data_IF_718463832039
#
_entry.id   IF_718463832039
#
_cell.length_a   1.000
_cell.length_b   1.000
_cell.length_c   1.000
_cell.angle_alpha   90.00
_cell.angle_beta   90.00
_cell.angle_gamma   90.00
#
_symmetry.space_group_name_H-M   'P 1'
#
loop_
_entity.id
_entity.type
_entity.pdbx_description
1 polymer ?
#
# COMPACT_ATOMS: atom_id res chain seq x y z
N UNK A 1 -23.25 -2.28 32.52
CA UNK A 1 -22.98 -3.83 31.78
C UNK A 1 -23.33 -3.81 30.73
N UNK A 2 -24.69 -3.24 30.42
CA UNK A 2 -25.71 -3.87 29.40
C UNK A 2 -24.97 -2.77 28.35
N UNK A 3 -24.56 -1.55 28.64
CA UNK A 3 -24.22 -0.43 27.28
C UNK A 3 -22.61 -0.95 27.24
N UNK A 4 -21.73 -1.30 28.11
CA UNK A 4 -20.31 -1.55 27.68
C UNK A 4 -21.20 -2.79 26.81
N UNK A 5 -21.18 -3.99 26.85
CA UNK A 5 -21.70 -5.17 26.22
C UNK A 5 -21.79 -4.65 24.79
N UNK A 6 -23.06 -3.59 24.89
CA UNK A 6 -23.79 -3.34 23.30
C UNK A 6 -22.89 -2.62 22.37
N UNK A 7 -21.45 -1.87 23.00
CA UNK A 7 -20.56 -1.21 22.89
C UNK A 7 -19.46 -1.84 22.27
N UNK A 8 -19.46 -3.07 22.72
CA UNK A 8 -18.26 -3.99 22.37
C UNK A 8 -18.53 -4.79 21.23
N UNK A 9 -20.38 -5.20 21.02
CA UNK A 9 -20.31 -5.59 20.12
C UNK A 9 -20.81 -5.06 18.83
N UNK A 10 -20.77 -4.01 18.83
CA UNK A 10 -20.59 -3.12 17.34
C UNK A 10 -19.24 -2.82 16.97
N UNK A 11 -18.31 -2.46 18.24
CA UNK A 11 -17.10 -2.60 18.02
C UNK A 11 -16.49 -3.60 17.16
N UNK A 12 -16.78 -4.98 17.70
CA UNK A 12 -16.21 -6.35 16.70
C UNK A 12 -17.11 -6.39 15.52
N UNK A 13 -18.24 -6.39 15.16
CA UNK A 13 -18.95 -5.96 13.83
C UNK A 13 -18.75 -4.83 13.12
N UNK A 14 -18.23 -3.69 13.25
CA UNK A 14 -17.47 -2.87 12.32
C UNK A 14 -15.92 -3.34 12.18
N UNK A 15 -15.88 -3.99 13.01
CA UNK A 15 -14.35 -4.60 13.10
C UNK A 15 -13.85 -5.06 11.68
N UNK A 16 -15.35 -6.10 11.61
CA UNK A 16 -15.70 -7.44 11.02
C UNK A 16 -15.87 -6.94 9.43
N UNK A 17 -16.69 -5.99 9.54
CA UNK A 17 -17.27 -5.51 8.41
C UNK A 17 -16.16 -4.79 7.52
N UNK A 18 -15.11 -4.07 8.60
CA UNK A 18 -14.20 -3.66 7.78
C UNK A 18 -13.61 -4.74 7.14
N UNK A 19 -12.93 -5.94 7.61
CA UNK A 19 -12.08 -6.79 7.23
C UNK A 19 -12.72 -7.27 5.79
N UNK A 20 -14.02 -7.87 5.96
CA UNK A 20 -14.44 -8.34 4.86
C UNK A 20 -14.64 -7.35 3.79
N UNK A 21 -14.71 -6.02 3.57
CA UNK A 21 -14.99 -5.22 2.52
C UNK A 21 -13.56 -4.78 1.92
N UNK A 22 -12.27 -4.97 2.90
CA UNK A 22 -11.15 -4.92 2.42
C UNK A 22 -10.43 -6.28 1.63
N UNK A 23 -11.20 -7.74 2.29
CA UNK A 23 -10.88 -8.81 1.02
C UNK A 23 -11.87 -8.76 0.21
N UNK A 24 -12.90 -8.06 0.25
CA UNK A 24 -13.85 -8.09 -1.03
C UNK A 24 -12.82 -7.13 -2.25
N UNK A 25 -12.43 -6.03 -1.41
CA UNK A 25 -11.70 -5.28 -2.99
C UNK A 25 -10.47 -5.67 -2.99
N UNK A 26 -9.24 -6.23 -2.47
CA UNK A 26 -8.06 -7.21 -2.82
C UNK A 26 -8.96 -8.49 -3.84
N UNK A 27 -9.56 -9.69 -3.79
CA UNK A 27 -9.82 -10.28 -4.74
C UNK A 27 -10.10 -10.19 -5.49
N UNK A 28 -11.42 -9.07 -5.17
CA UNK A 28 -12.19 -8.61 -6.63
C UNK A 28 -11.42 -7.41 -7.21
N UNK A 29 -10.29 -6.80 -6.84
CA UNK A 29 -9.49 -6.28 -8.21
C UNK A 29 -8.31 -6.96 -8.76
N UNK A 30 -8.01 -7.78 -7.77
CA UNK A 30 -6.68 -8.71 -8.35
C UNK A 30 -7.28 -9.82 -9.11
N UNK A 31 -8.69 -10.37 -8.93
CA UNK A 31 -9.41 -10.98 -9.40
C UNK A 31 -9.88 -10.85 -10.87
N UNK A 32 -10.40 -9.68 -11.22
CA UNK A 32 -9.83 -8.95 -12.54
C UNK A 32 -9.26 -8.80 -13.14
N UNK A 33 -7.85 -8.34 -12.56
CA UNK A 33 -6.48 -8.26 -13.40
C UNK A 33 -5.97 -9.95 -13.47
N UNK A 34 -6.25 -10.85 -13.23
CA UNK A 34 -5.79 -12.49 -12.79
C UNK A 34 -6.64 -13.02 -14.02
N UNK A 35 -8.04 -12.48 -13.98
CA UNK A 35 -8.75 -12.81 -14.99
C UNK A 35 -8.37 -12.67 -16.77
N UNK A 36 -7.75 -11.18 -16.55
CA UNK A 36 -7.21 -10.51 -17.94
C UNK A 36 -6.01 -11.43 -18.51
N UNK A 37 -5.07 -11.65 -17.31
CA UNK A 37 -3.78 -12.12 -17.46
C UNK A 37 -4.22 -13.44 -18.34
N UNK A 38 -4.84 -14.22 -17.41
CA UNK A 38 -5.02 -15.83 -17.66
C UNK A 38 -5.92 -15.69 -19.31
N UNK A 39 -6.78 -14.90 -19.41
CA UNK A 39 -7.62 -14.60 -20.89
C UNK A 39 -6.35 -14.48 -21.73
N UNK A 40 -5.76 -13.40 -22.07
CA UNK A 40 -4.44 -12.94 -22.67
C UNK A 40 -3.45 -14.13 -23.18
N UNK A 41 -3.23 -15.01 -21.84
CA UNK A 41 -2.78 -15.62 -22.24
C UNK A 41 -2.89 -17.00 -22.98
N UNK A 42 -4.23 -17.25 -22.80
CA UNK A 42 -4.96 -18.22 -23.33
C UNK A 42 -5.01 -17.94 -24.69
N UNK A 43 -5.76 -16.44 -24.66
CA UNK A 43 -5.68 -16.35 -26.39
C UNK A 43 -4.32 -16.68 -27.46
N UNK A 44 -3.39 -15.94 -26.80
CA UNK A 44 -2.15 -16.54 -27.20
C UNK A 44 -1.89 -17.84 -27.73
N UNK A 45 -1.72 -18.68 -26.67
CA UNK A 45 -1.59 -19.90 -26.57
C UNK A 45 -2.27 -20.77 -27.32
N UNK A 46 -3.65 -20.41 -27.69
CA UNK A 46 -4.54 -20.73 -28.44
C UNK A 46 -4.23 -20.43 -30.33
N UNK A 47 -3.80 -19.22 -30.01
CA UNK A 47 -3.46 -18.34 -31.91
C UNK A 47 -2.36 -18.59 -32.34
N UNK A 48 -1.33 -18.96 -31.72
CA UNK A 48 0.06 -18.59 -31.76
C UNK A 48 1.08 -19.78 -31.36
N UNK A 49 1.79 -20.54 -32.49
CA UNK A 49 2.28 -21.88 -32.15
C UNK A 49 3.76 -20.95 -31.07
N UNK A 50 4.50 -21.62 -30.68
CA UNK A 50 5.42 -21.27 -29.80
C UNK A 50 6.84 -20.50 -30.46
N UNK A 51 6.97 -19.62 -30.07
CA UNK A 51 8.22 -19.00 -30.72
C UNK A 51 7.75 -18.44 -32.22
N UNK A 52 6.19 -18.12 -32.26
CA UNK A 52 6.09 -17.15 -33.20
C UNK A 52 5.32 -15.47 -32.72
N UNK A 53 5.61 -14.94 -33.97
CA UNK A 53 5.45 -13.67 -34.04
C UNK A 53 4.00 -13.07 -34.75
N UNK A 54 3.07 -12.04 -34.11
CA UNK A 54 2.32 -11.53 -34.65
C UNK A 54 1.90 -9.94 -34.57
N UNK A 55 1.59 -9.04 -34.94
CA UNK A 55 1.41 -7.65 -34.96
C UNK A 55 0.18 -7.87 -35.98
N UNK A 56 -0.28 -6.58 -35.64
CA UNK A 56 -1.76 -5.61 -36.36
C UNK A 56 -1.26 -5.19 -37.97
N UNK A 57 0.10 -5.07 -37.91
CA UNK A 57 1.07 -4.41 -38.71
C UNK A 57 2.44 -4.49 -39.10
N UNK A 58 2.86 -5.22 -39.93
CA UNK A 58 4.50 -5.50 -40.35
C UNK A 58 5.24 -4.32 -40.07
N UNK A 59 5.12 -2.87 -40.57
CA UNK A 59 5.55 -2.19 -39.68
C UNK A 59 5.98 -2.12 -38.12
N UNK A 60 5.05 -2.55 -37.59
CA UNK A 60 4.81 -2.41 -35.86
C UNK A 60 5.85 -3.47 -35.50
N UNK A 61 6.17 -4.66 -36.09
CA UNK A 61 7.16 -5.93 -35.71
C UNK A 61 8.28 -5.36 -35.10
N UNK A 62 9.00 -4.37 -35.58
CA UNK A 62 10.02 -3.90 -34.77
C UNK A 62 10.53 -3.13 -33.65
N UNK A 63 8.50 -2.39 -33.50
CA UNK A 63 8.59 -1.75 -32.59
C UNK A 63 7.91 -2.51 -30.99
N UNK A 64 6.67 -2.66 -31.42
CA UNK A 64 5.80 -3.93 -30.55
C UNK A 64 4.72 -4.72 -31.35
N UNK A 65 4.97 -6.15 -30.78
CA UNK A 65 4.40 -7.28 -31.05
C UNK A 65 3.96 -8.70 -30.37
N UNK A 66 3.23 -9.44 -30.38
CA UNK A 66 3.24 -10.42 -29.72
C UNK A 66 4.03 -11.27 -30.32
N UNK A 67 4.61 -12.06 -28.99
CA UNK A 67 5.94 -13.33 -29.02
C UNK A 67 5.37 -14.48 -28.38
N UNK A 68 5.08 -15.49 -28.68
CA UNK A 68 4.79 -16.15 -27.50
C UNK A 68 6.00 -17.25 -27.29
N UNK A 69 6.07 -16.96 -25.96
CA UNK A 69 7.67 -17.22 -25.31
C UNK A 69 7.13 -17.82 -24.20
N UNK A 70 7.99 -19.18 -23.74
CA UNK A 70 8.25 -19.98 -22.54
C UNK A 70 9.05 -19.32 -20.95
N UNK A 71 9.10 -19.02 -20.36
CA UNK A 71 9.59 -18.63 -19.34
C UNK A 71 9.38 -19.46 -18.15
N UNK A 72 10.64 -19.91 -18.04
CA UNK A 72 10.73 -21.22 -16.65
C UNK A 72 11.61 -20.30 -15.34
N UNK A 73 11.92 -19.39 -15.93
CA UNK A 73 12.73 -18.66 -15.51
C UNK A 73 12.48 -16.99 -14.87
N UNK A 74 13.81 -16.14 -14.28
CA UNK A 74 13.37 -14.60 -14.36
C UNK A 74 13.24 -14.15 -15.38
N UNK A 75 13.40 -12.99 -15.96
CA UNK A 75 13.87 -12.12 -16.96
C UNK A 75 15.52 -11.77 -17.03
N UNK A 76 15.62 -11.69 -18.47
CA UNK A 76 16.55 -12.67 -19.29
C UNK A 76 17.25 -14.02 -18.60
N UNK A 77 16.57 -14.89 -18.85
CA UNK A 77 17.21 -16.02 -18.81
C UNK A 77 17.65 -16.65 -17.28
N UNK A 78 17.31 -16.07 -16.29
CA UNK A 78 18.14 -15.91 -15.30
C UNK A 78 17.43 -17.39 -14.06
N UNK A 79 17.85 -18.08 -13.86
CA UNK A 79 17.22 -19.06 -13.40
C UNK A 79 16.34 -19.98 -14.02
N UNK A 80 16.71 -20.59 -15.04
CA UNK A 80 16.09 -21.36 -15.79
C UNK A 80 15.55 -22.45 -15.71
N UNK A 81 15.90 -23.09 -14.22
CA UNK A 81 15.24 -24.22 -13.47
C UNK A 81 15.06 -23.72 -12.14
N UNK A 82 14.60 -22.27 -12.15
CA UNK A 82 13.96 -21.84 -10.86
C UNK A 82 12.44 -21.94 -10.35
N UNK A 83 11.89 -22.24 -11.11
CA UNK A 83 10.25 -22.47 -11.53
C UNK A 83 9.99 -22.82 -10.25
N UNK A 84 9.99 -24.04 -9.44
CA UNK A 84 10.12 -24.04 -7.93
C UNK A 84 9.76 -23.04 -6.78
N UNK A 85 11.37 -22.16 -7.03
CA UNK A 85 11.40 -21.05 -6.07
C UNK A 85 10.70 -19.75 -6.43
N UNK A 86 9.97 -19.34 -7.85
CA UNK A 86 9.17 -18.40 -7.77
C UNK A 86 8.02 -18.54 -7.24
N UNK A 87 7.20 -20.42 -7.79
CA UNK A 87 5.95 -20.81 -6.79
C UNK A 87 5.96 -20.08 -5.27
N UNK A 88 7.02 -20.60 -4.70
CA UNK A 88 7.59 -20.82 -3.28
C UNK A 88 7.27 -19.22 -3.23
N UNK A 89 7.55 -18.30 -3.77
CA UNK A 89 8.31 -17.01 -3.34
C UNK A 89 6.60 -16.13 -4.08
N UNK A 90 5.38 -16.67 -5.03
CA UNK A 90 5.08 -16.26 -5.17
C UNK A 90 3.49 -16.72 -4.08
N UNK A 91 3.45 -17.53 -3.46
CA UNK A 91 2.67 -18.24 -2.08
C UNK A 91 3.23 -17.43 -1.24
N UNK A 92 4.45 -17.36 -0.80
CA UNK A 92 5.15 -16.64 0.46
C UNK A 92 4.21 -15.07 0.72
N UNK A 93 4.56 -14.14 -0.64
CA UNK A 93 4.09 -13.08 -1.29
C UNK A 93 2.67 -13.01 -0.94
N UNK A 94 2.00 -14.01 -1.75
CA UNK A 94 0.66 -13.52 -1.67
C UNK A 94 -0.33 -13.81 -0.14
N UNK A 95 0.94 -14.84 0.74
CA UNK A 95 0.14 -14.50 2.23
C UNK A 95 0.28 -14.17 2.87
N UNK A 96 1.47 -13.14 2.73
CA UNK A 96 2.10 -11.84 3.49
C UNK A 96 0.73 -10.93 2.99
N UNK A 97 0.63 -10.41 1.57
CA UNK A 97 -0.60 -9.33 1.47
C UNK A 97 -1.83 -10.07 1.96
N UNK A 98 -2.31 -11.29 1.84
CA UNK A 98 -3.35 -11.28 2.52
C UNK A 98 -3.57 -10.84 3.91
N UNK A 99 -2.89 -11.09 5.21
CA UNK A 99 -2.22 -10.86 5.97
C UNK A 99 -2.32 -9.24 6.21
N UNK A 100 -1.17 -8.23 5.77
CA UNK A 100 -1.74 -7.54 6.09
C UNK A 100 -2.10 -6.73 5.44
N UNK A 101 -3.23 -6.84 4.32
CA UNK A 101 -3.86 -6.03 3.16
C UNK A 101 -5.71 -5.49 4.53
N UNK A 102 -6.19 -6.17 5.62
CA UNK A 102 -7.00 -5.70 6.04
C UNK A 102 -6.30 -4.99 7.40
N UNK A 103 -5.14 -4.84 7.64
CA UNK A 103 -4.10 -3.87 8.74
C UNK A 103 -4.19 -2.71 8.38
N UNK A 104 -4.18 -2.31 6.26
CA UNK A 104 -3.87 -0.97 6.05
C UNK A 104 -5.04 -0.06 5.87
N UNK A 105 -4.63 1.42 6.60
CA UNK A 105 -5.73 2.04 6.61
C UNK A 105 -6.17 2.40 5.18
N UNK A 106 -7.19 2.89 5.05
CA UNK A 106 -8.07 3.50 3.48
C UNK A 106 -7.19 4.40 3.20
N UNK A 107 -6.69 5.20 3.84
CA UNK A 107 -6.44 6.42 3.17
C UNK A 107 -4.75 6.59 3.14
N UNK A 108 -4.18 5.12 2.88
CA UNK A 108 -3.00 4.61 2.25
C UNK A 108 -3.14 3.91 1.32
N UNK A 109 -4.23 4.72 0.42
CA UNK A 109 -4.87 4.01 -0.76
C UNK A 109 -3.57 3.54 -1.75
N UNK A 110 -2.49 4.41 -1.77
CA UNK A 110 -1.91 4.14 -3.17
C UNK A 110 -0.70 2.57 -2.32
N UNK A 111 -0.81 2.02 -1.24
CA UNK A 111 0.15 1.05 -0.73
C UNK A 111 -1.10 0.08 -0.80
N UNK A 112 -2.20 0.25 -0.56
CA UNK A 112 -3.55 -0.63 -1.10
C UNK A 112 -3.80 -1.07 -2.91
N UNK A 113 -3.29 -0.27 -3.66
CA UNK A 113 -3.35 -0.64 -4.69
C UNK A 113 -2.03 -1.13 -5.23
N UNK A 114 -0.83 -0.78 -4.65
CA UNK A 114 0.40 -1.54 -5.19
C UNK A 114 0.60 -2.88 -4.74
N UNK A 115 -0.65 -3.55 -3.36
CA UNK A 115 -0.48 -4.94 -3.00
C UNK A 115 -1.74 -5.46 -3.80
N UNK A 116 -2.34 -4.87 -4.35
CA UNK A 116 -3.53 -5.53 -5.02
C UNK A 116 -2.53 -5.66 -6.66
N UNK A 117 -1.89 -5.18 -7.54
CA UNK A 117 -1.37 -5.30 -8.00
C UNK A 117 -0.52 -6.33 -8.29
N UNK A 118 0.46 -6.30 -7.28
CA UNK A 118 1.09 -7.23 -6.88
C UNK A 118 0.65 -8.75 -6.27
N UNK A 119 -0.26 -8.75 -5.60
CA UNK A 119 -0.88 -10.13 -5.51
C UNK A 119 -1.53 -10.80 -6.68
N UNK A 120 -1.90 -9.51 -8.15
CA UNK A 120 -2.99 -10.24 -8.91
C UNK A 120 -1.42 -10.89 -9.89
N UNK A 121 -0.42 -10.09 -10.26
CA UNK A 121 0.87 -10.69 -10.72
C UNK A 121 1.25 -12.07 -10.28
N UNK A 122 1.34 -11.90 -8.78
CA UNK A 122 1.73 -13.18 -7.92
C UNK A 122 1.05 -14.06 -8.66
N UNK A 123 -0.42 -13.68 -8.28
CA UNK A 123 -1.04 -15.34 -8.90
C UNK A 123 -1.11 -15.58 -10.19
N UNK A 124 -0.99 -14.34 -11.25
CA UNK A 124 -1.70 -14.65 -12.67
C UNK A 124 -0.32 -15.53 -12.80
N UNK A 125 1.04 -15.51 -12.54
CA UNK A 125 2.05 -16.13 -12.97
C UNK A 125 2.31 -17.39 -12.22
N UNK A 126 1.83 -17.89 -10.58
CA UNK A 126 1.57 -18.76 -10.16
C UNK A 126 0.31 -19.63 -11.01
N UNK A 127 -0.25 -19.39 -11.01
CA UNK A 127 -1.69 -20.05 -12.01
C UNK A 127 -0.44 -20.66 -13.13
N UNK A 128 0.01 -20.01 -14.36
CA UNK A 128 0.54 -20.48 -15.02
C UNK A 128 1.75 -21.68 -14.81
N UNK A 129 2.21 -21.31 -14.00
CA UNK A 129 3.54 -21.94 -13.22
C UNK A 129 3.08 -23.93 -12.59
N UNK A 130 1.73 -23.46 -12.32
CA UNK A 130 1.33 -24.73 -11.49
C UNK A 130 0.54 -26.03 -12.74
N UNK A 131 0.19 -24.99 -13.60
CA UNK A 131 -0.76 -25.79 -14.73
C UNK A 131 -0.42 -25.96 -16.22
N UNK A 132 1.25 -25.00 -16.74
CA UNK A 132 1.34 -25.00 -17.76
C UNK A 132 3.20 -25.72 -17.49
N UNK A 133 4.12 -25.52 -16.36
CA UNK A 133 5.09 -25.67 -15.74
C UNK A 133 6.24 -24.58 -16.35
N UNK A 134 5.01 -23.57 -17.03
CA UNK A 134 5.88 -22.60 -16.98
C UNK A 134 5.17 -21.01 -17.18
N UNK A 135 5.49 -19.38 -16.92
CA UNK A 135 5.06 -18.76 -17.37
C UNK A 135 4.85 -18.17 -18.90
N UNK A 136 3.85 -17.94 -19.65
CA UNK A 136 3.43 -17.54 -20.46
C UNK A 136 3.69 -16.20 -21.11
N UNK A 137 4.50 -15.45 -21.69
CA UNK A 137 5.14 -14.31 -22.02
C UNK A 137 4.58 -13.97 -23.51
N UNK A 138 3.86 -12.51 -23.61
CA UNK A 138 3.47 -12.31 -25.16
C UNK A 138 3.90 -11.01 -25.26
N UNK A 139 4.51 -9.99 -24.49
CA UNK A 139 4.35 -8.41 -24.46
C UNK A 139 5.51 -8.18 -25.01
N UNK A 140 6.18 -7.94 -26.66
CA UNK A 140 7.42 -7.71 -26.49
C UNK A 140 7.51 -6.33 -27.47
N UNK A 141 8.33 -5.34 -26.49
CA UNK A 141 8.72 -3.92 -27.16
C UNK A 141 9.74 -3.79 -27.36
N UNK A 142 10.34 -3.49 -28.40
CA UNK A 142 11.79 -3.48 -29.45
C UNK A 142 12.35 -4.27 -28.70
N UNK A 143 13.96 -4.30 -28.10
CA UNK A 143 14.77 -5.12 -27.18
C UNK A 143 14.37 -5.39 -26.18
N UNK A 144 13.18 -4.71 -25.64
CA UNK A 144 12.86 -5.54 -23.96
C UNK A 144 12.31 -6.94 -24.34
N UNK A 145 12.69 -7.18 -22.29
CA UNK A 145 12.58 -8.30 -22.67
C UNK A 145 10.83 -8.97 -22.68
N UNK A 146 9.93 -10.22 -23.23
CA UNK A 146 9.04 -10.55 -23.51
C UNK A 146 8.55 -10.62 -21.75
N UNK A 147 7.50 -10.07 -22.05
CA UNK A 147 6.42 -10.32 -20.55
C UNK A 147 5.32 -10.73 -20.78
N UNK A 148 4.15 -10.37 -19.67
CA UNK A 148 2.76 -10.48 -19.48
C UNK A 148 2.11 -9.28 -18.93
N UNK A 149 0.67 -9.45 -19.08
CA UNK A 149 -0.14 -8.98 -17.92
C UNK A 149 0.34 -8.79 -16.16
N UNK A 150 0.68 -9.97 -15.67
CA UNK A 150 0.63 -10.04 -14.76
C UNK A 150 2.34 -9.29 -14.24
N UNK A 151 3.34 -9.22 -14.61
CA UNK A 151 4.79 -8.78 -15.20
C UNK A 151 4.24 -7.24 -14.99
N UNK A 152 3.74 -6.64 -15.80
CA UNK A 152 3.14 -5.29 -16.33
C UNK A 152 2.48 -5.03 -14.57
N UNK A 153 1.55 -5.91 -13.81
CA UNK A 153 0.72 -5.41 -12.60
C UNK A 153 1.69 -5.02 -11.64
N UNK A 154 2.41 -6.19 -11.42
CA UNK A 154 3.68 -6.61 -10.10
C UNK A 154 4.46 -5.02 -10.52
N UNK A 155 5.22 -4.74 -11.99
CA UNK A 155 6.00 -3.59 -12.05
C UNK A 155 5.17 -1.87 -11.86
N UNK A 156 3.97 -1.90 -12.39
CA UNK A 156 2.98 -0.88 -12.29
C UNK A 156 2.89 -0.69 -10.44
N UNK A 157 2.45 -1.80 -9.92
CA UNK A 157 2.40 -1.90 -8.48
C UNK A 157 3.41 -1.29 -7.94
N UNK A 158 4.92 -1.81 -8.35
CA UNK A 158 6.08 -1.11 -7.20
C UNK A 158 6.26 0.07 -7.35
N UNK A 159 5.98 0.75 -8.91
CA UNK A 159 6.05 2.49 -9.06
C UNK A 159 4.53 2.88 -8.46
N UNK A 160 3.46 2.68 -8.25
CA UNK A 160 2.58 2.83 -7.64
C UNK A 160 3.14 3.41 -6.18
N UNK A 161 3.89 1.96 -5.65
CA UNK A 161 4.07 2.01 -4.20
C UNK A 161 5.45 3.08 -4.01
N UNK A 162 6.08 3.47 -4.56
CA UNK A 162 7.79 4.26 -4.84
C UNK A 162 7.16 5.35 -4.76
N UNK A 163 6.01 6.32 -5.43
CA UNK A 163 5.51 7.47 -5.82
C UNK A 163 4.60 7.56 -4.74
N UNK A 164 3.62 6.59 -4.27
CA UNK A 164 3.27 7.15 -2.92
C UNK A 164 3.81 7.44 -1.68
N UNK A 165 4.66 6.58 -1.85
CA UNK A 165 5.58 6.93 -0.16
C UNK A 165 6.43 8.41 -0.92
N UNK A 166 6.94 8.67 -1.67
CA UNK A 166 7.21 10.25 -1.78
C UNK A 166 6.57 11.14 -1.71
N UNK A 167 5.45 11.01 -2.47
CA UNK A 167 4.37 12.19 -2.27
C UNK A 167 4.23 12.40 -0.92
N UNK A 168 3.67 10.99 -0.07
CA UNK A 168 3.49 11.01 1.04
C UNK A 168 4.48 11.38 2.44
N UNK A 169 6.13 11.19 2.44
CA UNK A 169 6.97 11.82 2.75
C UNK A 169 7.20 13.55 2.01
N UNK A 170 6.85 14.04 1.09
CA UNK A 170 7.04 15.28 0.47
C UNK A 170 5.75 16.04 1.63
N UNK A 171 4.98 15.60 1.43
CA UNK A 171 3.48 16.08 2.51
C UNK A 171 3.66 16.19 3.36
N UNK A 172 4.19 14.91 4.36
CA UNK A 172 5.06 14.98 5.94
C UNK A 172 5.81 16.16 6.22
N UNK A 173 6.74 16.36 5.25
CA UNK A 173 8.06 17.33 5.41
C UNK A 173 7.10 18.99 5.27
N UNK A 174 6.53 19.11 4.48
CA UNK A 174 5.35 20.32 4.58
C UNK A 174 4.64 20.74 5.59
N UNK A 175 4.13 19.50 6.27
CA UNK A 175 3.16 19.84 7.63
C UNK A 175 4.18 19.82 8.33
N UNK A 176 5.27 19.39 8.68
CA UNK A 176 6.36 19.79 9.82
C UNK A 176 6.88 21.02 9.60
N UNK A 177 6.93 21.86 8.83
CA UNK A 177 7.29 23.39 8.54
C UNK A 177 6.54 24.52 9.10
N UNK A 178 4.99 23.93 8.74
CA UNK A 178 4.15 24.46 9.05
C UNK A 178 3.53 24.79 10.62
N UNK A 179 3.99 23.39 11.33
CA UNK A 179 4.17 23.52 12.74
C UNK A 179 4.78 24.10 13.68
N UNK A 180 4.78 25.29 14.64
CA UNK A 180 5.57 26.52 15.09
C UNK A 180 6.07 25.67 15.81
N UNK A 181 7.98 25.43 16.47
CA UNK A 181 8.35 25.26 17.18
C UNK A 181 7.86 24.81 18.22
N UNK A 182 8.20 23.89 19.07
CA UNK A 182 7.51 23.71 20.64
C UNK A 182 7.84 24.73 21.56
N UNK A 183 9.39 25.28 21.17
CA UNK A 183 9.57 26.56 22.01
C UNK A 183 8.84 27.91 21.71
N UNK A 184 7.88 27.88 20.60
CA UNK A 184 7.18 29.28 20.30
C UNK A 184 5.98 29.06 21.12
N UNK A 185 5.44 27.76 21.19
CA UNK A 185 4.30 27.46 21.60
C UNK A 185 4.11 27.60 23.02
N UNK A 186 5.64 27.38 23.68
CA UNK A 186 5.12 27.98 25.54
C UNK A 186 5.62 28.72 25.48
N UNK A 187 6.08 29.90 24.70
CA UNK A 187 6.85 31.33 25.18
C UNK A 187 5.13 32.05 25.06
N UNK A 188 4.48 31.71 23.87
CA UNK A 188 3.30 32.31 23.87
C UNK A 188 2.11 31.89 24.67
N UNK A 189 1.95 30.65 25.09
CA UNK A 189 1.58 30.44 26.52
C UNK A 189 1.29 31.05 27.92
N UNK A 190 2.72 31.44 27.91
CA UNK A 190 3.65 32.43 29.09
C UNK A 190 2.85 33.76 28.93
N UNK A 191 2.87 34.83 27.56
CA UNK A 191 2.45 35.98 27.24
C UNK A 191 1.08 36.10 27.72
N UNK A 192 0.30 34.68 27.66
CA UNK A 192 -1.01 35.28 27.98
C UNK A 192 -1.84 34.56 29.31
N UNK A 193 -1.09 34.31 30.13
CA UNK A 193 -1.55 34.49 31.72
C UNK A 193 -1.72 35.60 32.13
N UNK A 194 -2.81 35.97 32.37
CA UNK A 194 -3.02 37.40 33.38
C UNK A 194 -2.57 37.83 34.13
N UNK A 195 -1.66 38.92 34.05
CA UNK A 195 -1.32 39.87 35.69
C UNK A 195 -2.67 39.69 36.21
N UNK A 196 -2.57 38.83 37.13
CA UNK A 196 -3.41 39.08 37.89
C UNK A 196 -2.61 40.66 39.64
N UNK A 197 -3.55 41.50 39.10
CA UNK A 197 -2.84 42.71 39.98
C UNK A 197 -3.21 42.39 41.49
N UNK A 198 -1.73 42.26 42.02
CA UNK A 198 -1.33 42.54 43.63
C UNK A 198 -2.05 43.86 44.30
N UNK A 199 -3.15 44.03 44.22
CA UNK A 199 -3.73 45.47 45.18
C UNK A 199 -3.90 44.85 46.63
N UNK A 200 -3.09 45.68 46.78
CA UNK A 200 -2.72 46.34 48.16
C UNK A 200 -3.52 45.46 49.99
N UNK A 201 -2.32 45.61 50.32
CA UNK A 201 -3.21 45.71 51.84
C UNK A 201 -1.96 46.33 52.62
N UNK A 202 -2.23 47.44 52.69
CA UNK A 202 -1.59 48.61 53.94
C UNK A 202 -1.08 48.34 55.12
N UNK A 203 -0.65 48.51 55.64
CA UNK A 203 -0.82 47.98 57.79
C UNK A 203 -1.25 49.20 58.14
N UNK A 204 -2.14 49.26 59.30
CA UNK A 204 -2.70 49.91 60.01
C UNK A 204 -1.88 49.93 60.89
N UNK A 205 -1.66 51.03 61.49
CA UNK A 205 -1.11 51.43 62.98
C UNK A 205 -1.97 52.34 63.88
N UNK A 206 -2.63 51.42 64.31
CA UNK A 206 -2.99 52.09 66.64
C UNK A 206 -2.61 51.62 67.45
N UNK A 207 -1.64 51.73 68.32
CA UNK A 207 -1.66 51.31 69.47
C UNK A 207 -2.77 52.01 69.98
N UNK A 208 -3.17 51.92 71.41
CA UNK A 208 -2.15 52.38 72.62
C UNK A 208 -2.79 51.27 73.66
N UNK A 209 -1.74 51.31 74.75
CA UNK A 209 -1.46 50.47 75.93
C UNK A 209 -2.80 51.00 76.72
N UNK A 210 -2.74 49.81 77.62
CA UNK A 210 -2.72 50.21 79.32
C UNK A 210 -3.31 48.63 79.76
N UNK A 211 -2.10 48.74 81.22
CA UNK A 211 -2.03 48.42 82.05
C UNK A 211 -3.04 47.76 82.80
N UNK A 212 -2.69 46.41 83.72
CA UNK A 212 -2.69 46.19 85.04
C UNK A 212 -3.13 45.02 85.46
N UNK A 213 -2.04 44.02 86.01
CA UNK A 213 -2.29 43.84 87.62
C UNK A 213 -3.23 42.61 88.04
N UNK A 214 -3.15 41.50 87.97
CA UNK A 214 -2.86 40.49 89.62
C UNK A 214 -2.42 39.65 89.10
#
# INVERSE_FOLDING_TARGET
>A
VLKIFAQWVRFVEDSLNSKVRAYLELFGFAGLIVALDQYTKWLVRSNLAFGEVWAPWDWLIPYARVYHVKNTGAAFGMFQDGNLIFMILAVVVSVVIIYYFPLMLREDWPVRVALVLQFAGAIGNLLDRIYQGHVTDFISVGNFFVFNIADSSISIGVAVLIVGMLVKEYQDRQQAKLQPAPAEAESAADETAPETEALESAPDQTAPAISGET
#
